data_IF_419835062016
#
_entry.id   IF_419835062016
#
_cell.length_a   1.000
_cell.length_b   1.000
_cell.length_c   1.000
_cell.angle_alpha   90.00
_cell.angle_beta   90.00
_cell.angle_gamma   90.00
#
_symmetry.space_group_name_H-M   'P 1'
#
loop_
_entity.id
_entity.type
_entity.pdbx_description
1 polymer ?
#
# COMPACT_ATOMS: atom_id res chain seq x y z
N UNK A 1 -3.78 28.96 18.33
CA UNK A 1 -4.32 27.75 18.14
C UNK A 1 -4.38 27.84 16.39
N UNK A 2 -4.93 28.43 15.67
CA UNK A 2 -5.44 28.22 14.37
C UNK A 2 -4.08 27.59 13.07
N UNK A 3 -2.88 28.50 13.99
CA UNK A 3 -1.83 28.24 12.80
C UNK A 3 -1.10 27.03 12.75
N UNK A 4 -1.19 25.96 13.96
CA UNK A 4 -1.57 24.47 14.61
C UNK A 4 -1.88 23.80 13.60
N UNK A 5 -3.33 24.13 13.15
CA UNK A 5 -3.78 23.21 12.76
C UNK A 5 -4.14 23.42 11.02
N UNK A 6 -3.31 24.90 10.90
CA UNK A 6 -2.97 24.79 9.30
C UNK A 6 -1.76 23.78 8.95
N UNK A 7 -0.69 23.81 10.24
CA UNK A 7 0.42 23.21 9.83
C UNK A 7 0.25 21.64 9.70
N UNK A 8 -0.40 21.06 10.62
CA UNK A 8 -1.62 19.83 10.83
C UNK A 8 -1.87 19.22 9.41
N UNK A 9 -2.70 20.06 8.93
CA UNK A 9 -3.42 19.95 7.48
C UNK A 9 -2.08 20.28 6.16
N UNK A 10 -0.57 21.25 6.32
CA UNK A 10 -0.23 20.95 5.17
C UNK A 10 0.77 19.48 5.24
N UNK A 11 0.76 19.28 6.71
CA UNK A 11 1.47 17.92 6.51
C UNK A 11 1.07 16.88 6.24
N UNK A 12 -0.63 16.45 6.33
CA UNK A 12 -1.11 15.26 5.71
C UNK A 12 -1.48 15.77 4.28
N UNK A 13 -1.70 16.75 4.05
CA UNK A 13 -1.52 16.82 2.09
C UNK A 13 -0.32 16.79 2.06
N UNK A 14 0.74 16.75 2.47
CA UNK A 14 2.21 16.67 1.99
C UNK A 14 2.32 15.14 2.16
N UNK A 15 1.93 14.45 3.10
CA UNK A 15 1.95 12.83 3.00
C UNK A 15 0.76 12.01 2.34
N UNK A 16 -0.04 12.99 1.74
CA UNK A 16 -1.23 12.19 0.55
C UNK A 16 -0.34 12.30 -0.71
N UNK A 17 0.15 13.41 -0.94
CA UNK A 17 1.34 13.35 -2.35
C UNK A 17 2.24 12.71 -2.29
N UNK A 18 2.84 12.27 -1.15
CA UNK A 18 4.20 11.76 -1.42
C UNK A 18 3.40 9.55 -1.46
N UNK A 19 2.36 9.72 -0.58
CA UNK A 19 1.66 8.28 -0.73
C UNK A 19 1.36 7.85 -2.56
N UNK A 20 0.76 9.04 -2.73
CA UNK A 20 0.20 8.92 -3.90
C UNK A 20 1.43 8.65 -5.09
N UNK A 21 2.39 9.20 -5.02
CA UNK A 21 3.79 9.37 -6.19
C UNK A 21 4.61 8.47 -5.71
N UNK A 22 4.52 8.09 -4.17
CA UNK A 22 5.71 6.60 -3.97
C UNK A 22 5.50 5.45 -4.83
N UNK A 23 6.82 5.25 -5.94
CA UNK A 23 7.01 3.94 -6.40
C UNK A 23 7.27 3.10 -5.21
N UNK A 24 6.02 1.84 -5.75
CA UNK A 24 6.25 0.37 -5.01
C UNK A 24 7.61 -0.49 -5.74
N UNK A 25 8.27 -0.74 -4.82
CA UNK A 25 9.61 -1.44 -5.08
C UNK A 25 9.00 -3.51 -4.62
N UNK A 26 8.57 -3.87 -5.41
CA UNK A 26 8.32 -5.48 -5.86
C UNK A 26 9.44 -6.09 -5.12
N UNK A 27 10.92 -5.31 -4.46
CA UNK A 27 11.80 -6.08 -3.77
C UNK A 27 11.90 -6.16 -2.48
N UNK A 28 11.19 -5.11 -1.74
CA UNK A 28 10.44 -5.44 -0.54
C UNK A 28 9.37 -6.01 0.42
N UNK A 29 8.79 -6.80 -0.41
CA UNK A 29 8.15 -8.46 -0.46
C UNK A 29 8.12 -8.95 -0.17
N UNK A 30 8.08 -10.04 1.26
CA UNK A 30 9.07 -10.85 1.39
C UNK A 30 8.14 -12.36 1.12
N UNK A 31 6.73 -12.23 0.02
CA UNK A 31 6.14 -13.12 -0.12
C UNK A 31 5.43 -13.73 0.80
N UNK A 32 5.35 -13.29 2.28
CA UNK A 32 4.32 -13.65 3.05
C UNK A 32 3.22 -12.94 3.86
N UNK A 33 2.45 -13.43 4.79
CA UNK A 33 0.79 -12.61 4.65
C UNK A 33 1.37 -10.89 5.36
N UNK A 34 2.42 -11.22 6.15
CA UNK A 34 3.09 -9.48 6.59
C UNK A 34 3.13 -8.43 5.95
N UNK A 35 3.20 -8.97 4.61
CA UNK A 35 2.87 -8.02 2.95
C UNK A 35 1.67 -6.82 2.89
N UNK A 36 0.70 -7.62 3.65
CA UNK A 36 -0.48 -7.26 3.33
C UNK A 36 -0.63 -6.02 4.17
N UNK A 37 0.17 -6.18 5.43
CA UNK A 37 -0.09 -5.29 6.38
C UNK A 37 0.10 -3.31 6.07
N UNK A 38 0.99 -3.13 4.84
CA UNK A 38 1.29 -2.01 4.59
C UNK A 38 1.32 -1.42 3.19
N UNK A 39 0.34 -0.59 2.56
CA UNK A 39 0.55 -0.05 1.25
C UNK A 39 1.74 -0.15 0.37
N UNK A 40 2.61 -0.26 0.63
CA UNK A 40 3.67 -0.42 -0.02
C UNK A 40 4.44 -1.62 -0.34
N UNK A 41 3.63 -2.82 0.47
CA UNK A 41 3.98 -4.16 -0.27
C UNK A 41 2.52 -5.27 0.12
N UNK A 42 1.62 -4.59 0.30
CA UNK A 42 -0.08 -4.89 0.10
C UNK A 42 0.02 -5.60 -1.50
N UNK A 43 -0.79 -6.67 -1.73
CA UNK A 43 -1.01 -7.35 -3.49
C UNK A 43 -2.02 -5.87 -3.86
N UNK A 44 -1.41 -5.88 -5.13
CA UNK A 44 -3.08 -5.30 -5.94
C UNK A 44 -3.83 -6.54 -5.60
N UNK A 45 -4.72 -5.82 -7.06
CA UNK A 45 -6.02 -7.19 -7.34
C UNK A 45 -5.62 -7.81 -8.23
N UNK A 46 -4.68 -8.05 -9.14
CA UNK A 46 -4.34 -8.98 -9.88
C UNK A 46 -3.39 -10.22 -9.49
N UNK A 47 -2.27 -9.00 -8.19
CA UNK A 47 -1.19 -10.20 -7.76
C UNK A 47 -1.86 -10.91 -6.69
N UNK A 48 -3.45 -10.95 -6.29
CA UNK A 48 -4.40 -10.85 -5.51
C UNK A 48 -5.07 -12.33 -6.10
N UNK A 49 -5.55 -11.97 -7.03
CA UNK A 49 -6.39 -13.01 -8.13
C UNK A 49 -5.08 -14.19 -8.62
N UNK A 50 -3.95 -13.76 -8.92
CA UNK A 50 -2.77 -14.88 -9.51
C UNK A 50 -2.47 -15.01 -7.93
N UNK A 51 -2.60 -15.25 -6.75
CA UNK A 51 -2.20 -15.88 -5.23
C UNK A 51 -3.90 -16.54 -5.30
N UNK A 52 -4.80 -16.51 -5.18
CA UNK A 52 -6.33 -17.32 -5.45
C UNK A 52 -5.89 -18.40 -6.13
N UNK A 53 -5.43 -17.74 -7.59
CA UNK A 53 -5.68 -19.03 -8.90
C UNK A 53 -4.57 -20.04 -8.46
N UNK A 54 -3.21 -19.14 -8.83
CA UNK A 54 -1.97 -19.99 -8.79
C UNK A 54 -1.54 -20.89 -7.30
N UNK A 55 -1.89 -20.19 -6.12
CA UNK A 55 -0.95 -21.09 -4.98
C UNK A 55 -2.16 -21.28 -4.19
N UNK A 56 -3.96 -20.81 -4.27
CA UNK A 56 -4.84 -21.69 -3.28
C UNK A 56 -6.03 -22.43 -4.07
N UNK A 57 -5.28 -22.50 -5.53
CA UNK A 57 -5.75 -23.56 -6.73
C UNK A 57 -7.64 -23.13 -6.38
N UNK A 58 -7.84 -21.93 -6.24
CA UNK A 58 -9.70 -21.36 -6.49
C UNK A 58 -9.78 -21.78 -8.15
N UNK A 59 -10.79 -21.45 -7.78
CA UNK A 59 -11.88 -21.35 -9.51
C UNK A 59 -12.39 -20.84 -9.78
N UNK A 60 -12.12 -19.58 -10.93
CA UNK A 60 -12.80 -18.39 -10.82
C UNK A 60 -14.22 -18.39 -10.09
#
# INVERSE_FOLDING_TARGET
>A
AKSFSHMLNLANLAEEVQIAYRRRIKLLKKGDFPDENSAITESDIEETFKKLVAQLKKTP
#
